data_IF_152687558003
#
_entry.id   IF_152687558003
#
_cell.length_a   1.000
_cell.length_b   1.000
_cell.length_c   1.000
_cell.angle_alpha   90.00
_cell.angle_beta   90.00
_cell.angle_gamma   90.00
#
_symmetry.space_group_name_H-M   'P 1'
#
loop_
_entity.id
_entity.type
_entity.pdbx_description
1 polymer ?
#
# COMPACT_ATOMS: atom_id res chain seq x y z
N UNK A 1 19.20 -34.84 -1.42
CA UNK A 1 18.24 -34.80 -3.06
C UNK A 1 18.64 -33.60 -3.75
N UNK A 2 18.52 -33.07 -4.71
CA UNK A 2 18.59 -31.83 -5.27
C UNK A 2 17.21 -31.38 -5.60
N UNK A 3 17.47 -29.33 -5.67
CA UNK A 3 15.87 -28.95 -5.89
C UNK A 3 15.67 -28.96 -6.87
N UNK A 4 14.45 -28.47 -7.48
CA UNK A 4 13.95 -28.71 -8.83
C UNK A 4 14.29 -27.38 -9.64
N UNK A 5 15.21 -27.38 -10.34
CA UNK A 5 15.16 -26.21 -11.38
C UNK A 5 13.96 -25.75 -11.38
N UNK A 6 14.86 -24.09 -11.44
CA UNK A 6 13.64 -23.09 -11.27
C UNK A 6 12.49 -22.59 -10.04
N UNK A 7 12.88 -23.92 -9.13
CA UNK A 7 12.60 -23.51 -8.29
C UNK A 7 12.88 -22.27 -7.08
N UNK A 8 11.63 -21.58 -6.59
CA UNK A 8 11.92 -20.35 -5.83
C UNK A 8 11.93 -20.54 -3.94
N UNK A 9 12.91 -20.13 -3.59
CA UNK A 9 12.78 -20.43 -2.52
C UNK A 9 12.88 -19.15 -1.36
N UNK A 10 12.82 -19.20 0.03
CA UNK A 10 13.03 -17.89 0.89
C UNK A 10 13.72 -18.33 1.86
N UNK A 11 14.77 -16.94 2.09
CA UNK A 11 15.97 -17.42 2.59
C UNK A 11 15.89 -15.82 3.80
N UNK A 12 16.86 -16.04 4.86
CA UNK A 12 16.91 -14.86 5.75
C UNK A 12 18.19 -14.67 5.46
N UNK A 13 18.90 -14.38 4.31
CA UNK A 13 20.31 -14.33 4.06
C UNK A 13 20.55 -13.47 3.23
N UNK A 14 21.72 -12.90 3.22
CA UNK A 14 22.46 -11.58 2.95
C UNK A 14 23.25 -12.15 1.67
N UNK A 15 22.87 -13.63 1.09
CA UNK A 15 23.51 -14.10 0.04
C UNK A 15 23.08 -15.20 -0.46
N UNK A 16 22.99 -15.82 -1.82
CA UNK A 16 22.54 -16.78 -1.99
C UNK A 16 23.34 -18.02 -2.15
N UNK A 17 23.14 -19.11 -1.71
CA UNK A 17 24.04 -20.46 -2.10
C UNK A 17 24.39 -20.97 -3.42
N UNK A 18 25.25 -21.76 -3.63
CA UNK A 18 25.91 -22.21 -4.85
C UNK A 18 24.95 -22.89 -5.38
N UNK A 19 24.83 -22.78 -6.67
CA UNK A 19 23.94 -23.70 -7.12
C UNK A 19 22.22 -22.60 -7.72
N UNK A 20 22.21 -21.30 -6.84
CA UNK A 20 21.05 -20.80 -7.25
C UNK A 20 21.50 -19.11 -7.48
N UNK A 21 20.71 -18.44 -7.86
CA UNK A 21 20.42 -16.91 -7.84
C UNK A 21 19.58 -15.88 -7.34
N UNK A 22 20.00 -15.20 -6.49
CA UNK A 22 18.68 -14.00 -6.69
C UNK A 22 17.33 -14.20 -6.71
N UNK A 23 16.47 -13.52 -6.86
CA UNK A 23 15.37 -13.23 -8.09
C UNK A 23 16.11 -11.47 -8.09
N UNK A 24 16.43 -11.38 -8.79
CA UNK A 24 16.92 -9.65 -8.82
C UNK A 24 16.89 -8.99 -10.34
N UNK A 25 16.24 -10.11 -11.07
CA UNK A 25 16.16 -9.71 -12.63
C UNK A 25 17.22 -10.05 -13.03
N UNK A 26 18.30 -10.58 -12.77
CA UNK A 26 19.51 -10.68 -13.75
C UNK A 26 19.30 -11.40 -14.73
N UNK A 27 20.27 -11.20 -16.26
CA UNK A 27 20.43 -11.27 -17.60
C UNK A 27 21.31 -12.32 -17.42
N UNK A 28 20.78 -13.82 -17.80
CA UNK A 28 21.65 -15.24 -18.07
C UNK A 28 21.74 -15.56 -19.43
N UNK A 29 23.36 -15.82 -19.59
CA UNK A 29 23.60 -16.72 -21.33
C UNK A 29 22.79 -17.74 -21.86
N UNK A 30 21.51 -17.61 -22.40
CA UNK A 30 21.38 -19.15 -22.79
C UNK A 30 22.03 -20.33 -22.84
N UNK A 31 23.78 -20.36 -23.81
CA UNK A 31 24.59 -21.10 -23.83
C UNK A 31 24.82 -22.05 -22.69
N UNK A 32 24.71 -21.11 -21.40
CA UNK A 32 25.44 -21.46 -19.93
C UNK A 32 24.10 -21.73 -19.17
N UNK A 33 23.21 -21.73 -19.66
CA UNK A 33 21.60 -21.88 -18.73
C UNK A 33 20.31 -22.40 -19.73
N UNK A 34 20.78 -23.26 -20.36
CA UNK A 34 19.57 -24.00 -21.67
C UNK A 34 18.67 -24.77 -20.58
N UNK A 35 18.79 -25.53 -20.06
CA UNK A 35 18.10 -26.06 -18.74
C UNK A 35 17.20 -25.43 -18.44
N UNK A 36 17.11 -24.01 -18.23
CA UNK A 36 16.79 -22.68 -16.92
C UNK A 36 16.01 -22.06 -17.55
N UNK A 37 16.24 -21.68 -18.86
CA UNK A 37 15.98 -21.03 -20.63
C UNK A 37 14.61 -22.40 -20.57
N UNK A 38 15.07 -23.25 -21.10
CA UNK A 38 13.60 -24.06 -21.48
C UNK A 38 12.57 -24.08 -20.52
N UNK A 39 12.98 -23.66 -19.39
CA UNK A 39 11.44 -23.67 -18.33
C UNK A 39 11.22 -21.98 -18.13
N UNK A 40 11.88 -21.00 -18.45
CA UNK A 40 11.64 -19.57 -17.76
C UNK A 40 11.30 -19.18 -19.80
N UNK A 41 11.65 -19.19 -20.33
CA UNK A 41 11.95 -18.75 -22.03
C UNK A 41 11.73 -17.40 -21.27
N UNK A 42 11.18 -16.62 -22.13
CA UNK A 42 11.95 -14.55 -22.03
C UNK A 42 10.49 -13.77 -21.12
N UNK A 43 10.14 -15.22 -20.51
CA UNK A 43 9.07 -14.55 -19.29
C UNK A 43 9.24 -13.13 -18.55
N UNK A 44 10.47 -13.19 -17.82
CA UNK A 44 10.95 -12.02 -17.40
C UNK A 44 11.87 -11.35 -18.04
N UNK A 45 12.07 -11.02 -19.41
CA UNK A 45 12.84 -10.46 -19.93
C UNK A 45 14.21 -11.61 -21.19
N UNK A 46 14.89 -10.86 -21.73
CA UNK A 46 16.13 -10.74 -22.56
C UNK A 46 15.44 -11.08 -24.07
N UNK A 47 16.13 -11.16 -24.66
CA UNK A 47 16.00 -11.41 -26.30
C UNK A 47 15.86 -12.89 -26.75
N UNK A 48 15.98 -14.21 -26.09
CA UNK A 48 15.61 -15.10 -26.64
C UNK A 48 15.98 -15.60 -26.88
N UNK A 49 17.50 -15.08 -27.40
CA UNK A 49 17.87 -15.61 -28.79
C UNK A 49 19.75 -16.33 -27.89
N UNK A 50 20.23 -15.29 -27.34
CA UNK A 50 21.73 -15.21 -26.62
C UNK A 50 20.90 -15.31 -25.08
N UNK A 51 20.39 -14.42 -24.48
CA UNK A 51 20.25 -14.07 -23.03
C UNK A 51 18.68 -13.88 -22.75
N UNK A 52 17.96 -14.46 -21.53
CA UNK A 52 17.19 -14.50 -20.97
C UNK A 52 16.79 -14.12 -19.55
N UNK A 53 16.22 -13.33 -18.93
CA UNK A 53 16.18 -12.97 -17.68
C UNK A 53 15.41 -13.79 -16.53
N UNK A 54 16.26 -13.52 -15.46
CA UNK A 54 15.66 -14.33 -13.81
C UNK A 54 14.60 -13.08 -13.58
N UNK A 55 13.70 -13.51 -12.79
CA UNK A 55 12.48 -12.80 -11.93
C UNK A 55 13.10 -11.73 -11.60
N UNK A 56 12.47 -10.52 -10.90
CA UNK A 56 12.67 -9.32 -10.23
C UNK A 56 11.77 -9.21 -9.44
N UNK A 57 12.21 -10.28 -7.95
CA UNK A 57 11.44 -9.75 -6.67
C UNK A 57 11.84 -8.64 -5.55
N UNK A 58 13.04 -7.99 -6.19
CA UNK A 58 13.23 -6.78 -5.14
C UNK A 58 11.95 -5.69 -5.05
N UNK A 59 11.55 -5.59 -3.71
CA UNK A 59 10.62 -4.77 -3.29
C UNK A 59 8.98 -5.25 -3.35
N UNK A 60 9.35 -6.29 -3.64
CA UNK A 60 7.46 -7.43 -4.16
C UNK A 60 7.23 -8.15 -3.79
N UNK A 61 6.14 -8.50 -3.30
CA UNK A 61 5.43 -9.79 -2.71
C UNK A 61 5.00 -10.88 -3.96
N UNK A 62 5.45 -12.13 -3.82
CA UNK A 62 4.78 -13.01 -5.22
C UNK A 62 3.51 -13.20 -4.96
N UNK A 63 3.04 -13.48 -6.24
CA UNK A 63 1.33 -13.37 -6.72
C UNK A 63 1.27 -14.69 -7.62
N UNK A 64 0.26 -15.68 -6.89
CA UNK A 64 0.21 -16.62 -8.25
C UNK A 64 -0.73 -15.76 -9.37
N UNK A 65 -0.15 -16.62 -10.56
CA UNK A 65 -0.93 -16.07 -11.62
C UNK A 65 -2.08 -16.74 -11.73
N UNK A 66 -2.80 -15.43 -12.36
CA UNK A 66 -4.47 -16.12 -12.30
C UNK A 66 -5.20 -15.37 -14.02
N UNK A 67 -6.66 -15.05 -13.59
CA UNK A 67 -7.42 -14.49 -14.57
C UNK A 67 -6.55 -12.78 -15.09
N UNK A 68 -6.21 -12.18 -16.33
CA UNK A 68 -5.26 -10.76 -16.13
C UNK A 68 -4.34 -10.83 -15.36
N UNK A 69 -3.30 -11.70 -14.98
CA UNK A 69 -2.51 -11.78 -14.26
C UNK A 69 -1.25 -12.84 -14.62
N UNK A 70 -0.83 -13.12 -15.66
CA UNK A 70 0.37 -14.32 -16.01
C UNK A 70 1.43 -14.20 -15.32
N UNK A 71 1.96 -15.33 -15.23
CA UNK A 71 3.68 -15.37 -14.65
C UNK A 71 4.14 -14.29 -15.18
N UNK A 72 5.15 -13.38 -14.47
CA UNK A 72 6.21 -12.17 -14.77
C UNK A 72 5.44 -11.30 -14.92
N UNK A 73 4.27 -11.05 -14.62
CA UNK A 73 3.41 -9.76 -14.64
C UNK A 73 3.71 -8.74 -13.20
N UNK A 74 4.71 -7.95 -13.51
CA UNK A 74 5.11 -7.03 -12.46
C UNK A 74 3.51 -5.98 -12.29
N UNK A 75 3.35 -5.31 -10.95
CA UNK A 75 2.39 -4.46 -10.50
C UNK A 75 2.29 -3.82 -8.88
N UNK A 76 1.24 -3.26 -8.44
CA UNK A 76 1.61 -2.41 -7.18
C UNK A 76 2.45 -1.01 -7.01
N UNK A 77 1.91 -0.27 -6.04
CA UNK A 77 2.36 0.43 -5.58
C UNK A 77 2.87 0.25 -3.96
N UNK A 78 3.87 0.95 -3.15
CA UNK A 78 4.33 1.18 -2.37
C UNK A 78 3.63 2.01 -1.59
N UNK A 79 3.27 3.55 -2.35
CA UNK A 79 2.60 4.30 -1.85
C UNK A 79 1.64 4.98 -2.43
N UNK A 80 0.17 5.50 -2.14
CA UNK A 80 -0.98 6.29 -2.72
C UNK A 80 -1.02 7.49 -2.56
N UNK A 81 -1.00 8.75 -3.69
CA UNK A 81 -1.29 9.33 -3.60
C UNK A 81 -3.24 9.52 -4.14
N UNK A 82 -3.69 9.77 -3.19
CA UNK A 82 -5.31 10.47 -3.60
C UNK A 82 -5.11 11.16 -4.21
N UNK A 83 -6.24 11.28 -5.42
CA UNK A 83 -6.44 12.33 -6.54
C UNK A 83 -8.05 13.11 -6.59
N UNK A 84 -8.31 14.06 -6.86
CA UNK A 84 -9.65 14.33 -6.91
C UNK A 84 -10.75 14.00 -7.79
N UNK A 85 -9.65 12.97 -8.87
CA UNK A 85 -10.62 11.93 -9.65
C UNK A 85 -10.99 10.90 -8.95
N UNK A 86 -10.03 10.58 -8.37
CA UNK A 86 -10.91 9.73 -7.15
C UNK A 86 -11.84 9.55 -5.99
N UNK A 87 -12.52 10.96 -6.20
CA UNK A 87 -13.94 11.73 -5.33
C UNK A 87 -14.19 11.83 -6.01
N UNK A 88 -15.41 10.53 -5.82
CA UNK A 88 -17.20 11.26 -6.82
C UNK A 88 -17.37 12.66 -6.51
N UNK A 89 -18.50 12.57 -7.64
CA UNK A 89 -18.45 13.84 -7.49
C UNK A 89 -19.69 13.72 -6.90
N UNK A 90 -19.68 14.80 -6.06
CA UNK A 90 -20.63 15.34 -4.95
C UNK A 90 -21.23 16.70 -3.92
N UNK A 91 -21.76 17.04 -3.26
CA UNK A 91 -22.16 18.11 -3.03
C UNK A 91 -23.06 18.47 -1.75
N UNK A 92 -23.01 19.29 -0.91
CA UNK A 92 -23.54 19.81 0.26
C UNK A 92 -24.53 20.33 -0.17
N UNK A 93 -25.79 20.29 0.53
CA UNK A 93 -27.08 20.72 0.34
C UNK A 93 -27.39 22.16 1.92
N UNK A 94 -27.36 23.05 1.49
CA UNK A 94 -27.27 23.95 2.62
C UNK A 94 -28.91 23.80 3.10
N UNK A 95 -28.79 23.62 4.41
CA UNK A 95 -30.14 23.27 5.33
C UNK A 95 -30.81 24.64 5.89
N UNK A 96 -32.16 24.80 5.70
CA UNK A 96 -32.64 26.38 6.42
C UNK A 96 -33.87 26.17 6.94
N UNK A 97 -34.26 26.85 7.69
CA UNK A 97 -35.69 26.67 8.42
C UNK A 97 -36.21 27.83 8.08
N UNK A 98 -37.79 27.89 8.22
CA UNK A 98 -38.48 28.70 8.24
C UNK A 98 -39.86 27.87 9.14
N UNK A 99 -40.36 29.81 9.86
CA UNK A 99 -40.28 30.90 9.99
C UNK A 99 -38.51 31.33 10.91
N UNK A 100 -38.20 32.65 10.27
CA UNK A 100 -37.14 33.05 11.48
C UNK A 100 -37.80 32.96 12.67
N UNK A 101 -36.84 32.67 14.27
CA UNK A 101 -37.46 32.63 15.40
C UNK A 101 -36.23 32.81 16.40
N UNK A 102 -34.73 32.79 15.90
CA UNK A 102 -33.73 32.75 16.83
C UNK A 102 -32.46 34.52 15.92
N UNK A 103 -32.32 35.41 16.46
CA UNK A 103 -31.23 36.10 16.33
C UNK A 103 -29.81 35.20 16.22
N UNK A 104 -29.32 35.00 17.08
CA UNK A 104 -27.86 34.41 17.55
C UNK A 104 -27.80 33.07 16.87
N UNK A 105 -26.80 32.99 16.18
CA UNK A 105 -26.93 31.79 15.04
C UNK A 105 -26.57 30.19 16.38
N UNK A 106 -26.29 30.58 17.42
CA UNK A 106 -25.91 28.96 18.08
C UNK A 106 -27.61 27.83 18.36
N UNK A 107 -26.62 27.20 17.60
CA UNK A 107 -27.91 25.90 16.97
C UNK A 107 -29.04 26.08 16.00
N UNK A 108 -28.87 27.17 15.50
CA UNK A 108 -29.72 27.72 14.50
C UNK A 108 -28.70 27.50 12.83
N UNK A 109 -30.44 27.63 12.45
CA UNK A 109 -30.30 27.47 10.86
C UNK A 109 -30.13 28.69 9.82
N UNK A 110 -30.18 28.74 8.96
CA UNK A 110 -30.16 30.04 8.05
C UNK A 110 -31.78 29.55 8.18
N UNK A 111 -32.44 31.21 8.10
CA UNK A 111 -33.55 31.21 8.12
C UNK A 111 -34.45 31.76 7.56
N UNK A 112 -35.86 32.14 7.28
CA UNK A 112 -36.59 32.33 6.06
C UNK A 112 -37.06 33.66 6.72
N UNK A 113 -36.61 34.66 6.06
CA UNK A 113 -37.02 36.07 6.73
C UNK A 113 -38.31 37.18 6.01
N UNK A 114 -38.42 37.88 6.05
CA UNK A 114 -39.50 39.09 5.94
C UNK A 114 -39.01 39.88 4.73
N UNK A 115 -37.19 39.87 4.19
CA UNK A 115 -36.50 40.40 3.27
C UNK A 115 -36.46 39.07 2.24
N UNK A 116 -36.81 39.55 0.97
CA UNK A 116 -36.18 39.04 0.29
C UNK A 116 -34.52 38.59 -0.32
N UNK A 117 -34.50 37.57 0.49
CA UNK A 117 -32.90 37.35 -0.03
C UNK A 117 -32.74 36.21 -0.63
N UNK A 118 -33.95 35.56 -1.05
CA UNK A 118 -33.24 34.21 -2.00
C UNK A 118 -34.48 34.21 -3.23
N UNK A 119 -33.92 33.18 -3.90
CA UNK A 119 -34.53 33.61 -5.41
C UNK A 119 -34.92 32.27 -6.13
N UNK A 120 -35.65 31.97 -7.40
CA UNK A 120 -35.42 30.59 -7.91
C UNK A 120 -34.88 30.38 -9.57
N UNK A 121 -34.22 31.41 -9.85
CA UNK A 121 -33.69 32.13 -11.21
C UNK A 121 -32.79 31.70 -11.45
N UNK A 122 -32.50 31.17 -13.00
CA UNK A 122 -30.85 30.39 -13.36
C UNK A 122 -29.75 30.65 -12.59
N UNK A 123 -29.00 29.95 -12.07
CA UNK A 123 -27.39 29.84 -11.49
C UNK A 123 -26.91 30.45 -11.98
N UNK A 124 -25.59 31.31 -11.24
CA UNK A 124 -24.68 31.90 -11.58
C UNK A 124 -23.71 31.22 -10.46
N UNK A 125 -22.46 30.95 -11.12
CA UNK A 125 -21.35 30.32 -10.03
C UNK A 125 -20.96 31.85 -9.12
N UNK A 126 -20.49 31.26 -7.90
CA UNK A 126 -19.89 32.74 -7.20
C UNK A 126 -18.45 32.72 -7.67
N UNK A 127 -17.19 33.92 -7.67
CA UNK A 127 -16.25 33.64 -7.82
C UNK A 127 -15.35 32.30 -7.07
N UNK A 128 -14.86 31.84 -7.72
CA UNK A 128 -14.07 30.18 -7.48
C UNK A 128 -13.32 30.26 -6.30
N UNK A 129 -12.67 31.21 -6.12
CA UNK A 129 -12.11 31.61 -4.65
C UNK A 129 -12.65 32.06 -3.40
N UNK A 130 -14.76 31.70 -3.61
CA UNK A 130 -15.34 32.34 -2.99
C UNK A 130 -14.76 31.23 -1.69
N UNK A 131 -14.92 29.66 -1.99
CA UNK A 131 -14.50 28.94 -1.02
C UNK A 131 -12.49 28.36 -1.13
N UNK A 132 -12.07 28.30 -0.42
CA UNK A 132 -10.43 27.85 -0.72
C UNK A 132 -10.88 26.07 -0.44
N UNK A 133 -9.35 26.26 -1.45
CA UNK A 133 -9.23 24.57 -1.40
C UNK A 133 -8.93 24.26 0.00
N UNK A 134 -9.02 22.99 -0.24
CA UNK A 134 -8.66 21.93 1.21
C UNK A 134 -7.62 20.65 0.83
N UNK A 135 -7.16 19.92 1.23
CA UNK A 135 -6.44 18.92 1.34
C UNK A 135 -5.07 19.59 0.67
N UNK A 136 -3.81 18.73 1.26
CA UNK A 136 -2.43 18.83 0.41
C UNK A 136 -2.10 17.43 -0.60
N UNK A 137 -2.96 16.66 -1.11
CA UNK A 137 -2.53 15.81 -1.73
C UNK A 137 -1.31 15.17 -1.65
N UNK A 138 -1.02 14.75 -0.42
CA UNK A 138 0.01 13.91 0.28
C UNK A 138 -0.15 12.44 -0.63
N UNK A 139 1.35 11.90 -0.59
CA UNK A 139 0.79 9.95 -0.44
C UNK A 139 0.44 9.57 0.62
N UNK A 140 -0.06 8.38 1.05
CA UNK A 140 0.05 7.81 2.11
C UNK A 140 0.46 6.37 1.40
N UNK A 141 1.32 5.88 2.78
CA UNK A 141 1.69 4.35 2.94
C UNK A 141 0.51 3.27 2.79
N UNK A 142 0.93 2.38 1.69
CA UNK A 142 0.11 1.26 0.62
C UNK A 142 0.68 -0.16 1.61
N UNK A 143 2.24 -0.22 2.06
CA UNK A 143 2.16 -1.64 2.57
C UNK A 143 1.44 -1.91 4.22
N UNK A 144 0.83 -3.63 3.52
CA UNK A 144 1.46 -3.96 4.81
C UNK A 144 1.87 -4.56 5.83
N UNK A 145 1.99 -5.21 6.84
CA UNK A 145 3.31 -5.47 7.38
C UNK A 145 4.29 -6.21 6.71
N UNK A 146 5.17 -6.24 6.57
CA UNK A 146 6.33 -7.03 5.95
C UNK A 146 7.59 -7.22 6.66
N UNK A 147 8.39 -8.78 6.43
CA UNK A 147 9.59 -8.86 6.97
C UNK A 147 10.43 -8.64 5.41
N UNK A 148 11.53 -8.37 5.41
CA UNK A 148 12.31 -8.54 4.25
C UNK A 148 13.20 -9.81 4.03
N UNK A 149 13.47 -10.54 2.76
CA UNK A 149 13.82 -11.36 3.12
C UNK A 149 14.61 -11.99 1.36
N UNK A 150 15.15 -13.18 1.30
CA UNK A 150 16.15 -13.06 0.20
C UNK A 150 15.49 -14.04 -0.31
N UNK A 151 14.41 -13.74 -2.18
CA UNK A 151 14.21 -14.84 -2.52
C UNK A 151 15.01 -15.19 -3.45
N UNK A 152 14.77 -16.81 -3.66
CA UNK A 152 16.35 -16.84 -4.66
C UNK A 152 15.29 -18.34 -5.84
N UNK A 153 15.85 -18.43 -6.81
CA UNK A 153 15.86 -19.59 -7.60
C UNK A 153 16.86 -20.23 -7.64
N UNK A 154 16.79 -21.52 -7.65
CA UNK A 154 17.64 -22.76 -7.84
C UNK A 154 17.92 -22.62 -9.76
N UNK A 155 19.18 -22.75 -9.88
CA UNK A 155 20.11 -22.35 -11.25
C UNK A 155 20.47 -23.75 -11.86
N UNK A 156 20.40 -25.12 -10.67
CA UNK A 156 20.93 -26.36 -10.91
C UNK A 156 20.06 -26.93 -10.04
N UNK A 157 20.20 -28.64 -10.60
CA UNK A 157 18.84 -29.38 -10.07
C UNK A 157 18.28 -30.23 -10.50
N UNK A 158 17.09 -30.63 -10.37
CA UNK A 158 16.65 -31.97 -11.11
C UNK A 158 15.64 -31.00 -11.99
N UNK A 159 15.38 -31.46 -13.56
CA UNK A 159 14.56 -30.77 -14.36
C UNK A 159 13.36 -31.42 -14.23
N UNK A 160 12.53 -30.45 -14.29
CA UNK A 160 10.46 -30.62 -13.48
C UNK A 160 10.24 -31.99 -14.87
N UNK A 161 10.07 -33.23 -13.94
CA UNK A 161 9.18 -33.95 -15.35
C UNK A 161 8.00 -34.11 -14.64
N UNK A 162 6.47 -34.26 -15.64
CA UNK A 162 5.13 -34.59 -15.15
C UNK A 162 5.38 -35.64 -14.18
N UNK A 163 6.55 -36.94 -14.37
CA UNK A 163 6.05 -37.89 -13.42
C UNK A 163 7.34 -38.20 -11.89
N UNK A 164 7.99 -37.00 -11.97
CA UNK A 164 8.67 -37.17 -10.98
C UNK A 164 8.74 -36.27 -9.80
N UNK A 165 8.87 -37.00 -8.57
CA UNK A 165 8.57 -35.79 -7.40
C UNK A 165 10.19 -35.25 -7.26
N UNK A 166 9.99 -33.87 -5.72
CA UNK A 166 11.21 -33.14 -5.66
C UNK A 166 10.57 -33.13 -4.19
N UNK A 167 12.13 -33.41 -3.79
CA UNK A 167 11.75 -33.94 -2.54
C UNK A 167 13.27 -33.70 -2.07
N UNK A 168 13.90 -32.23 -2.30
CA UNK A 168 15.33 -31.77 -1.83
C UNK A 168 15.88 -31.71 -0.38
N UNK A 169 16.73 -32.24 0.17
CA UNK A 169 17.17 -31.88 1.79
C UNK A 169 17.08 -30.19 1.96
N UNK A 170 16.65 -29.67 2.86
CA UNK A 170 16.71 -28.64 2.98
C UNK A 170 17.71 -27.94 3.37
N UNK A 171 18.06 -26.39 2.85
CA UNK A 171 19.25 -26.05 3.44
C UNK A 171 19.20 -25.23 4.82
N UNK A 172 20.44 -25.21 5.72
CA UNK A 172 19.83 -24.15 7.07
C UNK A 172 19.92 -23.42 6.80
N UNK A 173 18.39 -22.95 7.63
CA UNK A 173 17.64 -21.23 6.94
C UNK A 173 17.23 -21.37 6.10
N UNK A 174 16.71 -22.39 5.43
CA UNK A 174 15.70 -22.07 4.34
C UNK A 174 14.13 -22.09 5.06
N UNK A 175 13.42 -21.27 4.62
CA UNK A 175 12.44 -21.01 5.07
C UNK A 175 11.25 -21.36 3.70
N UNK A 176 9.68 -22.28 4.43
CA UNK A 176 8.88 -22.85 3.45
C UNK A 176 7.84 -22.21 4.71
N UNK A 177 6.39 -22.26 3.72
CA UNK A 177 5.66 -21.95 3.66
C UNK A 177 4.69 -23.36 4.37
N UNK A 178 4.27 -23.49 5.44
CA UNK A 178 3.38 -24.44 5.83
C UNK A 178 1.91 -24.57 6.43
N UNK A 179 1.12 -25.35 6.29
CA UNK A 179 -0.14 -25.55 6.32
C UNK A 179 -0.57 -26.36 7.65
N UNK A 180 0.73 -27.03 8.53
CA UNK A 180 0.52 -27.91 9.52
C UNK A 180 0.21 -26.72 10.91
N UNK A 181 -0.22 -27.45 11.94
CA UNK A 181 -0.11 -26.44 13.71
C UNK A 181 1.03 -26.99 14.37
N UNK A 182 2.20 -27.75 13.87
CA UNK A 182 3.10 -28.36 14.53
C UNK A 182 4.53 -28.30 13.38
N UNK A 183 5.55 -28.08 14.14
CA UNK A 183 6.96 -28.32 13.49
C UNK A 183 7.22 -29.26 13.11
N UNK A 184 7.62 -30.06 11.96
CA UNK A 184 8.77 -31.05 11.74
C UNK A 184 9.63 -30.96 12.03
N UNK A 185 10.49 -32.50 12.56
CA UNK A 185 11.75 -32.60 13.29
C UNK A 185 12.92 -31.36 12.68
N UNK A 186 13.74 -30.80 13.19
CA UNK A 186 14.49 -29.86 12.61
C UNK A 186 14.38 -28.56 12.09
N UNK A 187 13.21 -28.39 12.14
CA UNK A 187 12.10 -27.33 11.74
C UNK A 187 11.93 -26.58 13.02
N UNK A 188 11.85 -24.68 12.75
CA UNK A 188 10.96 -24.16 14.13
C UNK A 188 10.49 -23.06 13.15
N UNK A 189 9.23 -22.56 13.80
CA UNK A 189 7.95 -21.72 13.36
C UNK A 189 9.02 -19.91 12.96
N UNK A 190 8.92 -19.36 12.34
CA UNK A 190 9.35 -18.23 12.22
C UNK A 190 8.56 -17.20 13.13
N UNK A 191 8.71 -17.28 14.59
CA UNK A 191 7.82 -16.16 15.48
C UNK A 191 8.55 -15.07 15.97
N UNK A 192 10.09 -15.10 16.00
CA UNK A 192 10.96 -14.23 16.32
C UNK A 192 11.51 -14.89 17.50
N UNK A 193 11.13 -16.45 18.16
CA UNK A 193 12.11 -16.61 19.45
C UNK A 193 13.58 -16.82 19.34
N UNK A 194 14.36 -16.70 20.59
CA UNK A 194 15.51 -16.62 21.21
C UNK A 194 16.24 -18.06 20.99
N UNK A 195 17.24 -18.42 20.61
CA UNK A 195 17.47 -20.26 20.20
C UNK A 195 18.57 -19.75 20.56
N UNK A 196 19.42 -21.14 21.16
CA UNK A 196 20.61 -21.43 22.11
C UNK A 196 21.49 -21.34 21.01
N UNK A 197 22.72 -20.66 20.67
CA UNK A 197 23.61 -20.38 19.59
C UNK A 197 24.71 -22.21 19.74
N UNK A 198 24.34 -22.42 21.10
CA UNK A 198 25.45 -24.04 21.05
C UNK A 198 24.76 -24.75 20.86
N UNK A 199 23.93 -25.03 20.41
CA UNK A 199 23.01 -25.43 19.67
C UNK A 199 22.62 -25.97 18.47
N UNK A 200 22.84 -24.79 17.74
CA UNK A 200 22.34 -24.24 16.45
C UNK A 200 23.52 -23.34 15.65
N UNK A 201 24.83 -23.56 15.99
CA UNK A 201 25.84 -23.08 15.13
C UNK A 201 26.10 -22.49 13.65
N UNK A 202 25.65 -24.17 13.20
CA UNK A 202 25.66 -23.06 11.59
C UNK A 202 24.26 -22.30 11.17
N UNK A 203 23.32 -22.25 12.08
CA UNK A 203 22.25 -21.61 11.32
C UNK A 203 22.37 -20.09 12.19
N UNK A 204 23.20 -19.98 13.29
CA UNK A 204 24.03 -18.47 13.20
C UNK A 204 25.27 -17.80 12.66
N UNK A 205 26.14 -19.18 12.39
CA UNK A 205 26.87 -18.16 11.57
C UNK A 205 26.08 -17.43 10.24
N UNK A 206 24.64 -18.28 9.86
CA UNK A 206 24.19 -17.44 8.70
C UNK A 206 23.88 -16.36 8.88
N UNK A 207 22.55 -15.77 10.14
CA UNK A 207 22.07 -15.30 10.69
C UNK A 207 22.12 -14.04 11.15
N UNK A 208 23.79 -14.28 12.08
CA UNK A 208 24.34 -13.88 12.85
C UNK A 208 22.88 -13.25 14.21
N UNK A 209 23.15 -11.76 14.04
CA UNK A 209 22.16 -11.24 15.14
C UNK A 209 21.14 -10.46 14.47
N UNK A 210 20.82 -10.57 13.34
CA UNK A 210 19.88 -9.66 12.25
C UNK A 210 19.07 -9.97 12.46
N UNK A 211 17.78 -10.97 13.30
CA UNK A 211 17.14 -10.37 14.08
C UNK A 211 16.51 -10.39 15.45
N UNK A 212 17.91 -10.47 16.00
CA UNK A 212 18.13 -10.12 17.38
C UNK A 212 18.80 -10.88 18.30
N UNK A 213 18.34 -11.10 19.38
CA UNK A 213 19.57 -12.04 20.64
C UNK A 213 20.78 -11.23 21.02
N UNK A 214 21.86 -12.05 21.84
CA UNK A 214 22.91 -11.22 22.16
C UNK A 214 24.19 -11.64 21.53
N UNK A 215 24.16 -12.77 20.53
CA UNK A 215 25.30 -12.68 19.56
C UNK A 215 26.47 -13.48 20.62
N UNK A 216 26.21 -13.87 21.52
CA UNK A 216 27.03 -14.35 22.27
C UNK A 216 26.99 -16.49 23.09
N UNK A 217 25.14 -16.14 23.77
CA UNK A 217 24.60 -17.61 23.80
C UNK A 217 23.21 -17.63 23.67
N UNK A 218 22.74 -16.44 22.77
CA UNK A 218 21.61 -16.56 22.04
C UNK A 218 21.25 -15.88 20.57
N UNK A 219 20.43 -16.24 19.41
CA UNK A 219 20.35 -15.18 18.35
C UNK A 219 18.55 -15.24 18.37
N UNK A 220 18.34 -14.82 17.37
CA UNK A 220 16.69 -14.73 17.25
C UNK A 220 16.22 -15.78 16.17
N UNK A 221 15.18 -16.22 15.55
CA UNK A 221 14.96 -16.21 14.19
C UNK A 221 13.97 -15.44 13.62
N UNK A 222 14.05 -15.02 12.39
CA UNK A 222 12.75 -14.32 11.99
C UNK A 222 11.56 -14.61 12.39
N UNK A 223 10.76 -13.42 12.57
CA UNK A 223 9.29 -12.90 12.99
C UNK A 223 8.43 -12.67 11.75
N UNK A 224 7.80 -13.59 11.50
CA UNK A 224 6.66 -13.26 9.79
C UNK A 224 4.99 -13.31 10.58
N UNK A 225 5.29 -13.48 11.93
CA UNK A 225 3.90 -13.47 12.45
C UNK A 225 3.07 -11.87 12.10
N UNK A 226 1.88 -12.37 11.06
CA UNK A 226 1.02 -10.85 10.91
C UNK A 226 1.94 -10.49 9.41
N UNK A 227 2.67 -10.68 9.04
CA UNK A 227 3.71 -10.51 7.93
C UNK A 227 3.89 -11.24 6.68
N UNK A 228 4.32 -10.30 5.36
CA UNK A 228 4.13 -11.24 4.38
C UNK A 228 6.01 -11.14 3.79
N UNK A 229 6.58 -11.59 3.44
CA UNK A 229 7.86 -11.93 3.20
C UNK A 229 7.80 -10.67 1.93
N UNK A 230 8.74 -9.41 1.99
CA UNK A 230 9.21 -9.04 0.71
C UNK A 230 10.89 -9.25 0.22
N UNK A 231 10.51 -8.65 -0.80
CA UNK A 231 12.25 -9.43 -1.65
C UNK A 231 13.14 -8.30 -1.12
N UNK A 232 14.04 -8.64 -0.73
CA UNK A 232 15.58 -7.62 -0.53
C UNK A 232 15.99 -6.93 -1.90
N UNK A 233 16.48 -5.56 -1.62
CA UNK A 233 16.82 -4.89 -2.94
C UNK A 233 15.96 -3.79 -3.13
N UNK A 234 16.35 -3.10 -3.96
CA UNK A 234 15.41 -2.33 -4.50
C UNK A 234 15.14 -2.11 -6.40
N UNK A 235 14.10 -2.46 -6.68
CA UNK A 235 13.21 -2.79 -7.86
C UNK A 235 13.25 -1.20 -7.99
N UNK A 236 12.51 -1.56 -9.91
CA UNK A 236 12.80 -0.41 -10.52
C UNK A 236 11.35 0.28 -10.17
N UNK A 237 11.71 1.58 -10.11
CA UNK A 237 10.50 3.02 -9.11
C UNK A 237 9.97 2.26 -7.86
N UNK A 238 10.92 1.38 -6.88
CA UNK A 238 10.53 1.08 -5.41
C UNK A 238 11.61 0.96 -4.37
N UNK A 239 11.62 1.61 -3.02
CA UNK A 239 12.54 1.89 -2.29
C UNK A 239 13.30 0.52 -1.99
N UNK A 240 14.83 1.37 -1.43
CA UNK A 240 15.25 -0.30 -1.12
C UNK A 240 15.32 -1.10 -0.19
N UNK A 241 15.39 -2.39 0.23
CA UNK A 241 15.07 -3.09 1.41
C UNK A 241 16.30 -3.71 1.81
N UNK A 242 16.51 -4.12 2.96
CA UNK A 242 17.74 -4.41 3.51
C UNK A 242 17.14 -5.95 4.21
N UNK A 243 17.72 -6.87 3.97
CA UNK A 243 17.11 -8.21 4.99
C UNK A 243 16.87 -7.67 6.22
N UNK A 244 15.99 -8.23 7.05
CA UNK A 244 15.35 -8.06 8.09
C UNK A 244 14.67 -6.66 8.30
N UNK A 245 14.59 -5.95 7.64
CA UNK A 245 13.80 -4.80 7.69
C UNK A 245 12.26 -5.11 7.40
N UNK A 246 11.89 -4.79 8.92
CA UNK A 246 10.23 -4.98 9.45
C UNK A 246 9.73 -3.78 9.29
N UNK A 247 8.70 -3.66 8.64
CA UNK A 247 7.89 -2.14 8.69
C UNK A 247 6.35 -2.83 8.14
N UNK A 248 5.83 -1.50 7.34
CA UNK A 248 3.98 -1.47 7.19
C UNK A 248 3.23 -1.51 8.19
N UNK A 249 1.92 -1.40 8.05
CA UNK A 249 0.95 -1.14 9.04
C UNK A 249 -0.45 -2.08 8.27
N UNK A 250 -1.02 -2.83 9.59
CA UNK A 250 -2.33 -3.25 9.55
C UNK A 250 -3.66 -2.10 8.80
N UNK A 251 -3.48 -1.04 9.51
CA UNK A 251 -4.55 -0.04 9.23
C UNK A 251 -3.63 1.28 8.85
N UNK A 252 -4.35 2.11 7.86
CA UNK A 252 -3.76 3.59 7.64
C UNK A 252 -5.01 4.44 7.82
N UNK A 253 -4.64 5.61 8.97
CA UNK A 253 -5.42 7.02 8.98
C UNK A 253 -5.16 7.71 7.96
N UNK A 254 -5.94 8.61 7.52
CA UNK A 254 -5.30 9.60 6.29
C UNK A 254 -5.48 11.08 6.91
N UNK A 255 -4.49 11.91 7.03
CA UNK A 255 -4.41 13.33 7.16
C UNK A 255 -5.11 14.00 6.28
N UNK A 256 -5.47 15.15 6.71
CA UNK A 256 -6.17 16.46 5.85
C UNK A 256 -5.40 16.42 4.87
N UNK A 257 -3.85 16.39 5.28
CA UNK A 257 -2.44 16.52 4.30
C UNK A 257 -2.39 15.72 3.21
N UNK A 258 -3.06 14.13 3.67
CA UNK A 258 -3.15 12.93 2.26
C UNK A 258 -4.89 13.11 1.52
N UNK A 259 -5.32 13.87 1.83
CA UNK A 259 -6.79 14.05 1.10
C UNK A 259 -6.31 14.47 -0.71
N UNK A 260 -7.11 14.40 -1.47
CA UNK A 260 -6.62 15.60 -2.73
C UNK A 260 -7.60 16.48 -2.27
N UNK A 261 -6.55 17.98 -2.89
CA UNK A 261 -6.67 19.32 -2.84
C UNK A 261 -8.08 19.41 -3.57
N UNK A 262 -9.48 19.55 -2.98
CA UNK A 262 -10.74 20.28 -3.78
C UNK A 262 -10.99 21.14 -2.99
N UNK A 263 -12.27 22.13 -3.90
CA UNK A 263 -13.14 22.73 -3.64
C UNK A 263 -14.27 22.72 -3.80
N UNK A 264 -15.14 23.44 -3.32
CA UNK A 264 -16.54 24.13 -3.88
C UNK A 264 -16.74 25.14 -4.93
N UNK A 265 -17.10 25.10 -5.37
CA UNK A 265 -17.97 26.72 -5.48
C UNK A 265 -19.10 27.09 -5.50
N UNK A 266 -19.75 27.87 -4.68
CA UNK A 266 -21.20 28.38 -3.98
C UNK A 266 -21.76 28.94 -5.30
N UNK A 267 -22.77 28.55 -5.68
CA UNK A 267 -23.93 28.82 -6.40
C UNK A 267 -25.03 30.20 -5.83
N UNK A 268 -25.56 31.07 -6.51
CA UNK A 268 -26.41 32.21 -6.42
C UNK A 268 -26.86 32.64 -7.79
N UNK A 269 -28.05 33.24 -7.23
CA UNK A 269 -28.89 33.97 -8.30
C UNK A 269 -28.25 35.39 -8.83
N UNK A 270 -28.07 35.51 -9.62
CA UNK A 270 -28.08 37.00 -10.12
C UNK A 270 -29.07 38.35 -10.52
N UNK A 271 -30.01 37.55 -9.86
CA UNK A 271 -31.36 38.34 -10.27
C UNK A 271 -31.97 39.08 -8.31
N UNK A 272 -32.84 40.15 -8.57
CA UNK A 272 -33.00 40.27 -7.04
C UNK A 272 -34.15 39.02 -6.48
N UNK A 273 -33.78 38.76 -5.26
CA UNK A 273 -34.40 38.15 -4.41
C UNK A 273 -36.27 38.26 -4.92
N UNK A 274 -36.77 37.18 -4.86
CA UNK A 274 -38.46 37.54 -4.77
C UNK A 274 -39.10 36.82 -3.68
N UNK A 275 -38.38 36.28 -3.06
CA UNK A 275 -39.01 35.49 -1.56
C UNK A 275 -37.84 35.22 -0.53
N UNK A 276 -38.29 35.39 1.12
CA UNK A 276 -37.46 35.45 1.77
C UNK A 276 -37.87 33.86 2.63
N UNK A 277 -38.31 33.25 1.46
CA UNK A 277 -37.94 31.52 2.04
C UNK A 277 -36.87 31.06 1.17
N UNK A 278 -35.79 30.54 1.61
CA UNK A 278 -34.69 30.14 1.37
C UNK A 278 -35.29 28.55 0.69
N UNK A 279 -36.50 27.70 1.27
CA UNK A 279 -37.03 26.01 0.28
C UNK A 279 -37.37 26.16 -1.26
N UNK A 280 -36.18 24.98 -1.62
CA UNK A 280 -36.16 25.24 -3.31
C UNK A 280 -35.67 26.27 -4.02
N UNK A 281 -35.41 27.33 -2.64
CA UNK A 281 -34.39 28.64 -3.08
C UNK A 281 -33.07 28.86 -3.46
N UNK A 282 -32.34 29.60 -3.90
CA UNK A 282 -30.65 29.94 -4.06
C UNK A 282 -30.56 31.58 -3.31
N UNK A 283 -29.33 31.11 -2.88
CA UNK A 283 -28.96 32.54 -1.90
C UNK A 283 -29.18 33.45 -4.03
N UNK A 284 -29.66 35.30 -3.26
CA UNK A 284 -29.77 36.09 -4.53
C UNK A 284 -29.35 37.71 -4.42
N UNK A 285 -29.15 38.45 -5.20
CA UNK A 285 -29.21 39.72 -4.88
C UNK A 285 -30.67 40.24 -3.89
N UNK A 286 -29.95 40.61 -2.97
CA UNK A 286 -30.96 40.83 -1.56
C UNK A 286 -31.36 42.25 -1.76
N UNK A 287 -32.37 42.36 -1.05
CA UNK A 287 -33.27 43.34 -1.07
C UNK A 287 -33.87 44.05 0.71
N UNK A 288 -33.54 45.13 0.92
CA UNK A 288 -34.09 45.62 1.94
C UNK A 288 -35.07 46.50 1.63
N UNK A 289 -36.78 46.16 1.12
CA UNK A 289 -37.35 47.26 1.13
C UNK A 289 -37.49 47.20 -0.68
N UNK A 290 -37.76 48.79 -1.06
CA UNK A 290 -37.25 48.62 -2.96
C UNK A 290 -35.94 48.77 -3.28
N UNK A 291 -34.92 48.71 -2.63
CA UNK A 291 -33.38 48.73 -2.81
C UNK A 291 -32.93 47.16 -2.49
N UNK A 292 -31.41 47.46 -3.71
CA UNK A 292 -30.78 46.30 -3.43
C UNK A 292 -29.66 47.15 -2.25
N UNK A 293 -30.00 45.49 -1.70
CA UNK A 293 -28.34 45.36 -0.62
C UNK A 293 -27.26 45.11 -0.71
N UNK A 294 -26.17 45.88 -0.73
CA UNK A 294 -24.70 45.04 -1.53
C UNK A 294 -23.91 43.98 -0.26
N UNK A 295 -24.26 42.88 -0.84
CA UNK A 295 -23.67 41.40 0.25
C UNK A 295 -22.77 40.90 -0.33
N UNK A 296 -22.15 40.85 -2.20
CA UNK A 296 -21.20 40.07 -2.74
C UNK A 296 -20.16 41.57 -3.27
N UNK A 297 -19.18 41.35 -2.76
CA UNK A 297 -18.04 42.43 -3.49
C UNK A 297 -16.99 41.73 -4.78
N UNK A 298 -16.44 42.11 -5.39
CA UNK A 298 -15.54 41.62 -6.56
C UNK A 298 -13.78 42.39 -6.33
N UNK A 299 -13.51 42.54 -5.03
CA UNK A 299 -12.15 42.53 -4.50
C UNK A 299 -11.16 41.45 -4.32
N UNK A 300 -10.35 41.20 -4.11
CA UNK A 300 -9.44 40.07 -3.75
C UNK A 300 -10.26 39.40 -2.52
N UNK A 301 -10.41 38.21 -2.47
CA UNK A 301 -10.71 37.20 -1.80
C UNK A 301 -9.80 37.55 -0.60
N UNK A 302 -10.70 37.65 0.89
CA UNK A 302 -9.88 37.39 1.98
C UNK A 302 -10.68 36.41 3.04
N UNK A 303 -9.25 35.75 3.46
CA UNK A 303 -10.07 34.05 4.02
C UNK A 303 -10.68 34.46 5.85
N UNK A 304 -11.98 34.16 5.56
CA UNK A 304 -12.52 34.12 7.01
C UNK A 304 -11.77 33.24 7.97
N UNK A 305 -12.37 33.79 9.14
CA UNK A 305 -12.02 32.31 10.26
C UNK A 305 -11.85 31.19 9.90
N UNK A 306 -11.23 30.21 10.61
CA UNK A 306 -11.27 28.68 9.75
C UNK A 306 -12.30 28.10 11.03
N UNK A 307 -12.73 28.94 11.61
CA UNK A 307 -13.94 28.18 12.62
C UNK A 307 -14.78 28.53 11.89
N UNK A 308 -15.67 29.55 10.57
CA UNK A 308 -16.54 30.09 10.06
C UNK A 308 -17.40 28.45 9.42
N UNK A 309 -16.55 27.61 9.32
CA UNK A 309 -17.01 26.11 8.80
C UNK A 309 -16.11 24.91 9.45
N UNK A 310 -16.67 24.50 10.21
CA UNK A 310 -15.95 23.30 11.28
C UNK A 310 -15.38 22.06 9.95
N UNK A 311 -14.62 21.60 10.14
CA UNK A 311 -13.91 20.33 9.82
C UNK A 311 -15.30 19.42 9.68
N UNK A 312 -15.00 17.97 8.98
CA UNK A 312 -15.93 17.12 9.25
C UNK A 312 -15.03 16.00 8.58
N UNK A 313 -15.50 14.91 9.13
CA UNK A 313 -14.75 13.82 9.08
C UNK A 313 -13.95 12.83 10.55
N UNK A 314 -14.05 11.98 11.20
CA UNK A 314 -13.50 12.05 12.30
C UNK A 314 -12.07 11.13 12.02
N UNK A 315 -11.21 11.08 11.25
CA UNK A 315 -9.81 10.35 11.02
C UNK A 315 -9.76 9.09 11.39
N UNK A 316 -11.07 8.13 11.47
CA UNK A 316 -10.85 7.13 11.56
C UNK A 316 -9.85 5.89 10.79
N UNK A 317 -8.77 5.17 11.29
CA UNK A 317 -8.24 3.85 10.25
C UNK A 317 -8.81 3.27 9.10
N UNK A 318 -8.79 2.69 7.91
CA UNK A 318 -8.92 1.90 7.01
C UNK A 318 -7.77 0.88 6.92
N UNK A 319 -8.21 -0.66 7.06
CA UNK A 319 -8.06 -1.41 6.53
C UNK A 319 -6.56 -1.30 5.48
N UNK A 320 -5.76 -1.67 5.83
CA UNK A 320 -4.41 -1.71 4.78
C UNK A 320 -4.34 -2.71 4.33
N UNK A 321 -4.59 -4.33 4.74
CA UNK A 321 -4.42 -5.68 4.53
C UNK A 321 -5.37 -5.65 3.14
N UNK A 322 -4.05 -6.94 2.40
CA UNK A 322 -5.35 -7.24 0.78
C UNK A 322 -5.92 -8.47 1.37
N UNK A 323 -6.86 -9.29 1.04
CA UNK A 323 -7.15 -10.38 0.98
C UNK A 323 -5.89 -11.45 1.29
N UNK A 324 -6.10 -11.94 2.78
CA UNK A 324 -4.91 -12.89 3.16
C UNK A 324 -5.60 -14.08 3.34
N UNK A 325 -4.89 -15.57 3.61
CA UNK A 325 -4.97 -16.57 4.39
C UNK A 325 -3.97 -16.85 4.99
N UNK A 326 -3.84 -16.98 6.57
CA UNK A 326 -2.75 -17.46 7.25
C UNK A 326 -1.88 -18.54 7.22
N UNK A 327 -0.79 -19.26 6.89
CA UNK A 327 -0.20 -20.24 6.90
C UNK A 327 1.05 -19.26 7.72
N UNK A 328 1.18 -20.90 8.26
CA UNK A 328 2.96 -20.78 9.13
C UNK A 328 3.97 -20.77 8.37
N UNK A 329 5.32 -19.90 8.59
CA UNK A 329 6.37 -19.53 7.51
C UNK A 329 7.50 -20.88 9.06
N UNK A 330 8.02 -22.13 8.51
CA UNK A 330 9.00 -22.45 8.94
C UNK A 330 10.29 -22.31 8.86
N UNK A 331 11.39 -22.09 9.55
CA UNK A 331 12.54 -22.01 9.26
C UNK A 331 13.40 -23.64 9.58
N UNK A 332 14.10 -24.28 8.62
CA UNK A 332 15.05 -25.46 9.19
C UNK A 332 16.62 -25.16 9.87
N UNK A 333 16.12 -26.05 10.83
CA UNK A 333 17.52 -25.83 11.80
C UNK A 333 18.29 -26.21 11.61
N UNK A 334 18.45 -27.90 10.70
CA UNK A 334 19.18 -28.17 10.42
C UNK A 334 19.21 -29.03 8.67
N UNK A 335 20.08 -29.25 8.00
CA UNK A 335 20.13 -29.49 6.65
C UNK A 335 21.74 -29.42 6.08
N UNK A 336 21.67 -29.09 4.60
CA UNK A 336 22.90 -28.86 3.80
C UNK A 336 23.65 -26.78 4.17
N UNK A 337 24.75 -26.83 4.81
CA UNK A 337 24.92 -25.86 4.79
C UNK A 337 25.21 -25.10 3.56
N UNK A 338 24.39 -23.74 3.62
CA UNK A 338 24.54 -22.73 2.11
C UNK A 338 26.07 -22.33 1.96
N UNK A 339 26.49 -23.01 1.04
CA UNK A 339 28.13 -22.77 0.80
C UNK A 339 27.86 -20.89 -0.18
N UNK A 340 28.68 -20.18 0.09
CA UNK A 340 29.04 -19.32 -0.77
C UNK A 340 29.71 -19.51 -2.21
N UNK A 341 28.79 -18.85 -3.13
CA UNK A 341 30.09 -19.57 -4.83
C UNK A 341 31.19 -18.86 -4.60
#
# INVERSE_FOLDING_TARGET
MEPLLAEIRLFPLSYVPEGWLACQGQILSIQQNQALFALLGTTYGGNGQTVFALPDLRGRVPLHAGAGRTTGTQGGTESVQLSSGQLPAHSHAPRAAAPATAAAPGGALWAATTQPHYGPSAQVALAPDAVAAVGGGQAHDNMPPYLTMTYAIATQGVFPSHEGGAGGEPFVGEIRMFAGTFTPGGWAFCDGQLVPLSQNTALFSLLGTSFGGNGSSTFALPDLRGASPVGVGQGAGLSSFAVGDRAGAETVTLTADQMPAHTHTPQATASAGTTGNPSGARWAVSRRGRATERLYGTGQASTMSGAAVAPAGDGAPHPNMPPYTTVSFIIALQGTYPQRP
#
